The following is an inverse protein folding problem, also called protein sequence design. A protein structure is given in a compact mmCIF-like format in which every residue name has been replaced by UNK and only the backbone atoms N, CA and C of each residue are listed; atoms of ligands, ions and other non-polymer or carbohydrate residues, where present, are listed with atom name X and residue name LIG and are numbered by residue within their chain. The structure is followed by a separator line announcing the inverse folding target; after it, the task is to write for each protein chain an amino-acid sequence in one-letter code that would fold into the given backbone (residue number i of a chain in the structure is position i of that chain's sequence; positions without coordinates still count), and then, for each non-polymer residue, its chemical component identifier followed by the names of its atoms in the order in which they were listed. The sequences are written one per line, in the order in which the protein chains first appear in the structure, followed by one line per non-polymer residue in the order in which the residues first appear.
data_IF_878453453870
#
_entry.id   IF_878453453870
#
_cell.length_a   1.000
_cell.length_b   1.000
_cell.length_c   1.000
_cell.angle_alpha   90.00
_cell.angle_beta   90.00
_cell.angle_gamma   90.00
#
_symmetry.space_group_name_H-M   'P 1'
#
loop_
_entity.id
_entity.type
_entity.pdbx_description
1 polymer ?
#
# COMPACT_ATOMS: atom_id res chain seq x y z
N UNK A 1 -6.83 23.66 -25.60
CA UNK A 1 -5.87 24.48 -24.96
C UNK A 1 -5.52 23.41 -24.17
N UNK A 2 -4.30 22.68 -24.54
CA UNK A 2 -4.49 21.40 -23.58
C UNK A 2 -2.79 21.71 -22.70
N UNK A 3 -2.97 21.93 -21.82
CA UNK A 3 -1.80 22.12 -20.26
C UNK A 3 -1.15 20.92 -20.34
N UNK A 4 0.66 20.74 -20.55
CA UNK A 4 1.37 19.85 -20.68
C UNK A 4 1.49 18.89 -19.44
N UNK A 5 1.04 18.05 -19.01
CA UNK A 5 1.25 17.15 -18.22
C UNK A 5 2.17 17.42 -17.20
N UNK A 6 2.72 17.53 -16.25
CA UNK A 6 3.98 17.50 -15.05
C UNK A 6 4.14 16.22 -14.92
N UNK A 7 5.76 16.50 -15.36
CA UNK A 7 6.37 14.64 -15.36
C UNK A 7 6.68 14.79 -14.06
N UNK A 8 5.69 13.27 -13.26
CA UNK A 8 5.39 12.78 -11.80
C UNK A 8 6.83 12.75 -11.46
N UNK A 9 8.38 13.61 -10.96
CA UNK A 9 9.32 13.47 -10.83
C UNK A 9 9.12 13.08 -9.13
N UNK A 10 9.06 11.48 -9.28
CA UNK A 10 9.47 10.92 -7.65
C UNK A 10 10.35 11.82 -7.15
N UNK A 11 10.46 12.87 -6.31
CA UNK A 11 10.96 13.19 -4.89
C UNK A 11 11.54 11.66 -4.14
N UNK A 12 12.44 11.51 -3.97
CA UNK A 12 13.36 10.55 -2.90
C UNK A 12 12.66 10.77 -1.97
N UNK A 13 11.97 9.80 -1.37
CA UNK A 13 11.23 9.81 0.12
C UNK A 13 12.33 9.87 0.88
N UNK A 14 12.36 11.35 1.55
CA UNK A 14 13.81 11.27 3.02
C UNK A 14 14.12 9.82 3.44
N UNK A 15 14.84 9.53 3.25
CA UNK A 15 15.50 7.81 3.37
C UNK A 15 15.61 7.37 4.92
N UNK A 16 14.72 6.20 4.75
CA UNK A 16 14.58 5.73 6.72
C UNK A 16 16.35 6.16 6.87
N UNK A 17 16.37 6.14 8.66
CA UNK A 17 17.41 6.53 8.36
C UNK A 17 18.51 5.19 8.80
N UNK A 18 18.21 3.82 8.48
CA UNK A 18 18.75 2.85 8.09
C UNK A 18 19.52 2.32 6.84
N UNK A 19 18.58 3.12 5.61
CA UNK A 19 19.26 3.40 4.53
C UNK A 19 20.12 3.86 3.96
N UNK A 20 20.39 5.15 5.11
CA UNK A 20 21.73 6.35 4.71
C UNK A 20 22.72 5.51 3.88
N UNK A 21 23.35 4.21 4.01
CA UNK A 21 23.89 3.73 3.37
C UNK A 21 24.26 3.19 1.67
N UNK A 22 22.94 2.76 1.74
CA UNK A 22 22.09 2.54 0.12
C UNK A 22 21.99 4.27 -0.45
N UNK A 23 21.14 5.23 0.31
CA UNK A 23 20.96 6.34 -0.22
C UNK A 23 22.26 7.06 -0.91
N UNK A 24 23.47 6.93 0.14
CA UNK A 24 25.01 7.12 -0.27
C UNK A 24 25.40 6.71 -1.52
N UNK A 25 25.05 5.42 -1.92
CA UNK A 25 25.38 4.60 -3.04
C UNK A 25 24.89 4.96 -4.12
N UNK A 26 23.07 5.24 -4.36
CA UNK A 26 22.53 5.73 -5.19
C UNK A 26 22.61 7.36 -5.28
N UNK A 27 23.24 8.47 -4.65
CA UNK A 27 23.43 9.37 -5.17
C UNK A 27 25.32 9.64 -6.00
N UNK A 28 26.08 8.88 -5.53
CA UNK A 28 26.94 8.45 -6.15
C UNK A 28 26.95 7.73 -7.47
N UNK A 29 25.76 7.22 -7.58
CA UNK A 29 25.51 6.32 -8.97
C UNK A 29 24.65 7.48 -9.60
N UNK A 30 24.01 8.04 -9.56
CA UNK A 30 23.58 9.54 -10.11
C UNK A 30 24.51 10.52 -10.39
N UNK A 31 25.49 10.51 -9.89
CA UNK A 31 26.05 11.97 -9.92
C UNK A 31 27.09 11.02 -11.16
N UNK A 32 27.58 9.39 -11.14
CA UNK A 32 28.07 8.84 -11.89
C UNK A 32 27.77 8.86 -13.38
N UNK A 33 26.52 8.55 -13.37
CA UNK A 33 25.75 8.67 -14.67
C UNK A 33 25.72 9.77 -15.23
N UNK A 34 25.05 11.01 -14.71
CA UNK A 34 25.32 12.09 -15.00
C UNK A 34 26.79 12.71 -15.75
N UNK A 35 27.50 12.76 -15.08
CA UNK A 35 28.94 12.86 -15.68
C UNK A 35 29.09 12.08 -17.10
N UNK A 36 29.27 10.49 -17.06
CA UNK A 36 29.39 9.86 -18.39
C UNK A 36 28.56 10.50 -19.48
N UNK A 37 27.37 11.06 -19.23
CA UNK A 37 26.54 11.52 -20.16
C UNK A 37 27.22 13.41 -20.65
N UNK A 38 27.15 14.13 -19.54
CA UNK A 38 27.71 15.17 -19.74
C UNK A 38 29.27 15.69 -20.25
N UNK A 39 30.21 14.59 -20.37
CA UNK A 39 31.49 14.26 -20.57
C UNK A 39 31.60 13.24 -21.00
N UNK A 40 32.28 12.96 -22.06
CA UNK A 40 32.38 11.92 -23.16
C UNK A 40 33.63 11.11 -22.88
N UNK A 41 33.46 10.25 -21.19
CA UNK A 41 34.11 9.85 -20.31
C UNK A 41 33.42 8.44 -20.29
N UNK A 42 34.37 7.60 -20.72
CA UNK A 42 33.53 5.93 -20.34
C UNK A 42 33.87 5.80 -18.42
N UNK A 43 32.84 5.43 -18.30
CA UNK A 43 32.69 5.53 -16.64
C UNK A 43 32.18 3.91 -16.53
N UNK A 44 31.77 3.53 -17.66
CA UNK A 44 30.98 2.01 -17.24
C UNK A 44 30.94 0.94 -16.37
N UNK A 45 32.68 0.97 -16.08
CA UNK A 45 33.17 -0.01 -15.17
C UNK A 45 32.61 0.57 -14.09
N UNK A 46 32.68 1.98 -13.47
CA UNK A 46 32.65 2.35 -12.24
C UNK A 46 30.90 2.35 -11.74
N UNK A 47 30.34 2.90 -12.92
CA UNK A 47 29.08 2.73 -12.98
C UNK A 47 28.71 0.93 -12.77
N UNK A 48 29.28 0.03 -13.31
CA UNK A 48 29.10 -1.29 -12.69
C UNK A 48 29.12 -1.76 -11.55
N UNK A 49 30.64 -0.98 -10.99
CA UNK A 49 30.81 -1.66 -9.84
C UNK A 49 30.00 -0.86 -8.63
N UNK A 50 29.64 0.65 -8.49
CA UNK A 50 28.89 1.22 -7.71
C UNK A 50 27.39 0.79 -7.90
N UNK A 51 26.16 0.13 -9.10
CA UNK A 51 25.69 -0.33 -9.04
C UNK A 51 25.77 -1.80 -8.43
N UNK A 52 26.59 -2.55 -8.85
CA UNK A 52 26.77 -4.02 -7.67
C UNK A 52 27.34 -3.48 -6.37
N UNK A 53 27.85 -2.68 -6.00
CA UNK A 53 28.04 -2.47 -4.20
C UNK A 53 26.57 -1.99 -3.99
N UNK A 54 25.74 -1.07 -4.56
CA UNK A 54 23.99 -0.69 -4.03
C UNK A 54 23.61 -1.90 -3.88
N UNK A 55 23.24 -2.86 -4.94
CA UNK A 55 22.58 -4.30 -4.95
C UNK A 55 22.64 -5.12 -3.92
N UNK A 56 23.98 -5.52 -3.47
CA UNK A 56 24.68 -6.22 -2.34
C UNK A 56 24.46 -5.76 -0.66
N UNK A 57 24.51 -4.03 -1.03
CA UNK A 57 24.22 -3.46 0.28
C UNK A 57 22.43 -3.21 0.63
N UNK A 58 21.90 -3.05 -0.53
CA UNK A 58 20.70 -3.23 -0.54
C UNK A 58 20.03 -5.02 0.21
N UNK A 59 20.61 -5.79 -0.35
CA UNK A 59 20.34 -7.20 0.18
C UNK A 59 20.68 -7.44 1.63
N UNK A 60 21.77 -6.85 2.36
CA UNK A 60 22.19 -7.19 2.96
C UNK A 60 21.95 -6.20 4.18
N UNK A 61 20.89 -5.02 3.52
CA UNK A 61 20.65 -4.40 4.41
C UNK A 61 19.18 -4.38 5.31
N UNK A 62 18.28 -5.07 4.09
CA UNK A 62 17.02 -5.52 4.23
C UNK A 62 16.78 -7.06 5.02
N UNK A 63 17.72 -8.08 4.81
CA UNK A 63 18.11 -9.07 5.51
C UNK A 63 18.36 -8.96 6.72
N UNK A 64 19.18 -8.39 7.11
CA UNK A 64 19.27 -7.82 8.60
C UNK A 64 18.45 -6.79 9.23
N UNK A 65 17.15 -6.50 8.50
CA UNK A 65 15.94 -5.43 8.84
C UNK A 65 15.79 -5.38 10.35
N UNK A 66 16.30 -4.56 11.32
CA UNK A 66 15.98 -4.44 12.97
C UNK A 66 14.27 -4.35 12.72
N UNK A 67 13.73 -4.62 13.68
CA UNK A 67 12.38 -4.89 14.44
C UNK A 67 11.76 -3.41 14.00
N UNK A 68 12.51 -2.06 14.40
CA UNK A 68 12.06 -0.85 14.36
C UNK A 68 12.33 -0.50 13.09
N UNK A 69 13.00 -1.04 12.23
CA UNK A 69 13.39 -0.79 10.76
C UNK A 69 12.39 -1.27 10.24
N UNK A 70 11.87 -2.49 10.34
CA UNK A 70 10.72 -3.21 9.39
C UNK A 70 9.39 -2.24 9.47
N UNK A 71 8.94 -1.71 10.78
CA UNK A 71 7.50 -0.97 11.04
C UNK A 71 7.87 0.36 10.31
N UNK A 72 9.33 0.96 10.15
CA UNK A 72 9.28 2.05 9.32
C UNK A 72 8.82 2.09 7.86
N UNK A 73 9.72 0.87 7.64
CA UNK A 73 9.14 -0.08 6.02
C UNK A 73 7.39 0.00 6.12
N UNK A 74 6.96 -0.72 7.14
CA UNK A 74 5.55 -1.08 6.78
C UNK A 74 4.61 0.34 6.98
N UNK A 75 5.10 1.50 7.59
CA UNK A 75 4.39 2.89 7.49
C UNK A 75 4.70 3.32 6.42
N UNK A 76 5.52 3.37 5.77
CA UNK A 76 6.20 4.01 4.60
C UNK A 76 5.02 4.70 3.75
N UNK A 77 5.51 6.41 3.13
CA UNK A 77 4.16 7.02 2.89
C UNK A 77 3.89 6.25 1.70
N UNK A 78 4.47 6.00 0.77
CA UNK A 78 4.32 5.21 -0.56
C UNK A 78 4.67 3.67 -0.63
N UNK A 79 3.87 3.08 0.48
CA UNK A 79 3.50 1.85 0.88
C UNK A 79 2.67 1.54 0.31
N UNK A 80 2.12 0.58 -1.02
CA UNK A 80 1.23 0.57 -1.77
C UNK A 80 0.24 -0.02 -0.59
N UNK A 81 -1.08 0.64 -1.08
CA UNK A 81 -2.37 0.32 -0.76
C UNK A 81 -3.38 0.13 -1.06
N UNK A 82 -4.42 -0.93 -0.39
CA UNK A 82 -5.61 -2.08 -1.21
C UNK A 82 -5.51 -1.41 -2.48
N UNK A 83 -6.00 0.09 -2.67
CA UNK A 83 -6.36 0.75 -3.87
C UNK A 83 -5.28 -0.22 -5.08
N UNK A 84 -4.02 -0.06 -4.88
CA UNK A 84 -2.78 -0.34 -5.93
C UNK A 84 -2.86 -1.70 -5.95
N UNK A 85 -3.25 -2.54 -5.26
CA UNK A 85 -3.37 -3.54 -5.56
C UNK A 85 -4.46 -4.66 -6.26
N UNK A 86 -5.82 -3.71 -6.27
CA UNK A 86 -7.46 -4.02 -6.83
C UNK A 86 -6.50 -3.88 -8.37
N UNK A 87 -6.08 -2.57 -8.25
CA UNK A 87 -6.00 -1.77 -9.61
C UNK A 87 -4.37 -2.76 -10.77
N UNK A 88 -3.58 -3.38 -9.98
CA UNK A 88 -2.33 -4.26 -10.93
C UNK A 88 -2.56 -5.42 -10.83
N UNK A 89 -3.19 -5.64 -9.70
CA UNK A 89 -3.32 -7.91 -9.53
C UNK A 89 -4.77 -8.50 -9.89
N UNK A 90 -6.25 -7.22 -10.37
CA UNK A 90 -7.31 -8.26 -10.23
C UNK A 90 -7.62 -7.86 -11.32
N UNK A 91 -8.83 -8.92 -12.13
CA UNK A 91 -9.57 -8.81 -12.75
C UNK A 91 -10.89 -9.04 -12.35
N UNK A 92 -11.75 -8.00 -12.98
CA UNK A 92 -13.19 -7.68 -12.89
C UNK A 92 -14.11 -7.25 -11.62
N UNK A 93 -12.61 -6.44 -10.70
CA UNK A 93 -13.39 -6.61 -9.28
C UNK A 93 -15.20 -5.79 -9.63
N UNK A 94 -15.94 -6.27 -8.59
CA UNK A 94 -16.63 -5.67 -8.36
C UNK A 94 -17.38 -5.32 -7.07
N UNK A 95 -16.82 -3.92 -6.36
CA UNK A 95 -17.43 -3.40 -5.09
C UNK A 95 -18.65 -3.49 -4.53
N UNK A 96 -18.48 -4.28 -3.43
CA UNK A 96 -19.82 -4.50 -3.18
C UNK A 96 -20.06 -3.16 -1.89
N UNK A 97 -21.52 -2.68 -1.29
CA UNK A 97 -21.15 -1.72 -0.33
C UNK A 97 -22.74 -2.23 0.70
N UNK A 98 -22.13 -1.55 1.82
CA UNK A 98 -23.04 -1.30 2.95
C UNK A 98 -23.49 -2.44 3.53
N UNK A 99 -23.78 -2.38 5.02
CA UNK A 99 -23.83 -3.29 6.28
C UNK A 99 -25.45 -4.25 6.07
N UNK A 100 -26.21 -3.09 5.65
CA UNK A 100 -27.60 -3.44 5.74
C UNK A 100 -28.06 -2.81 7.30
N UNK A 101 -27.32 -2.22 7.73
CA UNK A 101 -28.01 -1.97 9.35
C UNK A 101 -27.93 -0.68 9.45
N UNK A 102 -26.46 -0.22 9.10
CA UNK A 102 -26.30 1.69 9.88
C UNK A 102 -25.58 2.13 8.54
N UNK A 103 -24.57 1.75 7.69
CA UNK A 103 -23.93 2.36 6.57
C UNK A 103 -23.17 1.89 6.00
N UNK A 104 -22.14 2.07 4.77
CA UNK A 104 -21.01 1.84 3.75
C UNK A 104 -19.79 2.38 4.44
N UNK A 105 -19.14 2.12 5.58
CA UNK A 105 -17.89 2.19 5.67
C UNK A 105 -16.60 2.37 4.57
N UNK A 106 -16.31 3.42 4.52
CA UNK A 106 -15.06 3.80 3.48
C UNK A 106 -14.17 2.91 3.66
N UNK A 107 -13.55 3.13 5.00
CA UNK A 107 -12.43 2.48 5.51
C UNK A 107 -12.23 0.89 5.02
N UNK A 108 -13.53 0.23 5.03
CA UNK A 108 -13.56 -1.16 4.73
C UNK A 108 -14.18 -1.73 3.15
N UNK A 109 -13.05 -1.81 2.31
CA UNK A 109 -13.21 -2.43 1.06
C UNK A 109 -13.87 -3.60 1.08
N UNK A 110 -15.02 -3.83 0.25
CA UNK A 110 -15.13 -5.57 -0.15
C UNK A 110 -15.99 -5.52 -1.10
N UNK A 111 -15.73 -7.26 -1.93
CA UNK A 111 -16.07 -6.76 -3.38
C UNK A 111 -15.71 -8.57 -4.01
N UNK A 112 -16.50 -8.86 -4.80
CA UNK A 112 -15.98 -10.08 -5.89
C UNK A 112 -14.47 -9.65 -6.95
N UNK A 113 -13.92 -10.76 -6.61
CA UNK A 113 -12.90 -10.37 -7.73
C UNK A 113 -12.24 -11.81 -8.52
N UNK A 114 -11.64 -11.59 -9.20
CA UNK A 114 -10.58 -12.84 -9.86
C UNK A 114 -9.37 -12.25 -10.37
N UNK A 115 -8.65 -13.73 -10.33
CA UNK A 115 -7.19 -13.16 -10.73
C UNK A 115 -7.26 -14.97 -11.56
N UNK A 116 -6.98 -14.63 -12.96
CA UNK A 116 -7.03 -15.83 -13.94
C UNK A 116 -7.92 -16.38 -13.54
N UNK A 117 -8.21 -17.82 -13.44
CA UNK A 117 -10.14 -18.56 -13.46
C UNK A 117 -10.43 -18.88 -12.24
N UNK A 118 -9.52 -17.86 -11.23
CA UNK A 118 -9.92 -18.42 -9.70
C UNK A 118 -10.45 -17.28 -9.53
N UNK A 119 -12.11 -17.37 -8.49
CA UNK A 119 -13.11 -16.46 -8.33
C UNK A 119 -12.54 -16.29 -6.60
N UNK A 120 -13.14 -15.00 -6.58
CA UNK A 120 -13.15 -14.57 -4.81
C UNK A 120 -13.79 -13.93 -4.58
N UNK A 121 -13.85 -13.84 -2.76
CA UNK A 121 -14.54 -12.27 -2.48
C UNK A 121 -13.17 -12.04 -1.78
N UNK A 122 -13.40 -10.60 -1.86
CA UNK A 122 -12.28 -9.79 -1.28
C UNK A 122 -13.00 -8.52 0.09
N UNK A 123 -11.57 -8.95 0.60
CA UNK A 123 -11.98 -8.17 2.12
C UNK A 123 -11.09 -6.94 2.51
N UNK A 124 -10.96 -5.75 2.57
CA UNK A 124 -9.60 -5.39 2.87
C UNK A 124 -9.83 -3.88 3.49
N UNK A 125 -8.92 -3.40 3.81
CA UNK A 125 -8.53 -2.31 4.55
C UNK A 125 -8.14 -1.20 3.64
N UNK A 126 -9.45 -0.04 3.48
CA UNK A 126 -8.93 1.16 2.61
C UNK A 126 -8.38 2.31 2.80
N UNK A 127 -6.89 2.43 2.53
CA UNK A 127 -6.76 3.71 3.18
C UNK A 127 -6.58 4.97 2.75
N UNK A 128 -6.83 5.21 1.42
CA UNK A 128 -6.89 5.91 0.83
C UNK A 128 -5.20 6.44 0.04
N UNK A 129 -5.00 7.44 -1.25
CA UNK A 129 -3.36 7.53 -1.44
C UNK A 129 -3.44 9.53 -1.17
N UNK A 130 -4.42 9.94 -1.54
CA UNK A 130 -4.77 11.56 -1.34
C UNK A 130 -5.16 11.78 0.02
N UNK A 131 -4.87 13.14 0.54
CA UNK A 131 -5.07 13.97 1.86
C UNK A 131 -7.33 13.55 2.19
N UNK A 132 -7.61 13.85 1.21
CA UNK A 132 -9.15 13.71 1.13
C UNK A 132 -9.17 12.33 1.14
N UNK A 133 -9.00 11.79 0.70
CA UNK A 133 -9.09 9.97 0.38
C UNK A 133 -9.01 9.32 1.70
N UNK A 134 -7.81 9.81 2.69
CA UNK A 134 -7.23 9.61 3.70
C UNK A 134 -8.67 9.86 4.78
N UNK A 135 -9.08 10.73 4.84
CA UNK A 135 -10.03 11.67 5.50
C UNK A 135 -11.26 10.67 5.15
N UNK A 136 -11.46 10.45 4.05
CA UNK A 136 -12.76 10.16 3.45
C UNK A 136 -13.08 8.47 4.53
N UNK A 137 -11.60 7.80 4.13
CA UNK A 137 -11.80 6.45 4.96
C UNK A 137 -11.44 5.96 6.18
N UNK A 138 -10.85 7.23 6.46
CA UNK A 138 -10.48 7.15 8.45
C UNK A 138 -9.42 6.99 8.35
N UNK A 139 -8.10 7.06 7.34
CA UNK A 139 -6.77 6.32 7.50
C UNK A 139 -7.15 4.77 7.58
N UNK A 140 -7.86 4.19 6.94
CA UNK A 140 -7.90 2.69 7.00
C UNK A 140 -8.36 2.36 8.67
N UNK A 141 -8.87 3.01 9.37
CA UNK A 141 -9.65 2.47 10.80
C UNK A 141 -11.44 2.61 10.43
N UNK A 142 -11.47 1.06 10.30
CA UNK A 142 -12.31 0.65 9.95
C UNK A 142 -13.52 1.02 11.61
N UNK A 143 -14.75 1.76 11.26
CA UNK A 143 -16.42 1.61 12.50
C UNK A 143 -16.42 0.37 12.44
N UNK A 144 -17.37 0.17 13.17
CA UNK A 144 -18.43 -1.30 13.87
C UNK A 144 -19.56 -1.57 12.52
N UNK A 145 -20.17 -0.81 11.56
CA UNK A 145 -20.47 -0.95 10.42
C UNK A 145 -19.49 -1.90 9.14
N UNK A 146 -18.25 -1.36 8.90
CA UNK A 146 -17.38 -2.22 8.26
C UNK A 146 -16.91 -3.07 8.57
N UNK A 147 -16.87 -3.66 9.88
CA UNK A 147 -16.79 -5.28 10.01
C UNK A 147 -17.86 -5.89 10.01
N UNK A 148 -19.36 -5.29 10.57
CA UNK A 148 -20.98 -5.79 9.71
C UNK A 148 -20.69 -5.99 8.41
N UNK A 149 -20.14 -5.36 7.68
CA UNK A 149 -20.20 -5.01 5.92
C UNK A 149 -19.15 -6.48 5.76
N UNK A 150 -18.50 -6.78 6.13
CA UNK A 150 -17.12 -7.52 5.74
C UNK A 150 -17.83 -8.92 6.29
N UNK A 151 -18.42 -9.37 7.76
CA UNK A 151 -18.49 -10.25 7.98
C UNK A 151 -20.13 -10.95 7.11
N UNK A 152 -20.56 -9.86 6.46
CA UNK A 152 -22.15 -9.87 5.53
C UNK A 152 -21.82 -10.68 4.14
N UNK A 153 -20.56 -10.11 3.89
CA UNK A 153 -19.93 -10.33 2.51
C UNK A 153 -19.33 -11.79 2.53
N UNK A 154 -18.87 -11.86 3.91
CA UNK A 154 -17.53 -13.47 4.54
C UNK A 154 -18.93 -14.59 4.26
N UNK A 155 -20.40 -14.70 4.58
CA UNK A 155 -21.51 -15.36 4.38
C UNK A 155 -22.37 -14.81 3.29
N UNK A 156 -21.89 -14.09 2.66
CA UNK A 156 -22.10 -14.55 0.96
C UNK A 156 -21.02 -15.29 -0.21
N UNK A 157 -19.80 -15.10 0.39
CA UNK A 157 -18.47 -15.76 -0.07
C UNK A 157 -19.14 -17.29 0.56
N UNK A 158 -19.45 -17.90 1.58
CA UNK A 158 -19.74 -19.01 2.20
C UNK A 158 -20.74 -19.57 1.28
N UNK A 159 -21.88 -19.06 1.45
CA UNK A 159 -22.80 -19.41 0.13
C UNK A 159 -22.63 -19.75 -1.57
N UNK A 160 -21.70 -19.22 -1.72
CA UNK A 160 -21.71 -19.08 -2.70
C UNK A 160 -20.52 -19.77 -3.19
N UNK A 161 -19.82 -20.43 -2.11
CA UNK A 161 -19.15 -21.58 -1.86
C UNK A 161 -17.23 -20.84 -2.34
N UNK A 162 -17.50 -19.14 -2.46
CA UNK A 162 -15.87 -18.63 -3.25
C UNK A 162 -14.91 -18.75 -2.06
N UNK A 163 -13.84 -18.81 -2.22
CA UNK A 163 -12.55 -18.10 -1.10
C UNK A 163 -12.40 -17.00 -0.55
N UNK A 164 -12.49 -16.51 0.63
CA UNK A 164 -12.05 -15.28 0.75
C UNK A 164 -10.79 -15.30 0.65
N UNK A 165 -10.09 -13.53 0.26
CA UNK A 165 -9.02 -13.18 0.25
C UNK A 165 -8.98 -11.80 1.17
N UNK A 166 -8.06 -11.69 2.06
CA UNK A 166 -8.29 -10.42 3.12
C UNK A 166 -7.08 -9.75 2.97
N UNK A 167 -6.73 -8.58 3.16
CA UNK A 167 -5.99 -7.64 3.12
C UNK A 167 -6.10 -6.50 4.15
N UNK A 168 -5.08 -6.95 5.11
CA UNK A 168 -5.54 -6.22 6.47
C UNK A 168 -4.16 -4.98 6.47
N UNK A 169 -4.55 -3.94 6.56
CA UNK A 169 -3.56 -2.52 6.27
C UNK A 169 -4.48 -1.48 7.57
N UNK A 170 -4.54 -1.66 8.38
CA UNK A 170 -5.18 -0.52 9.13
C UNK A 170 -4.19 -0.22 10.28
N UNK A 171 -4.46 0.69 11.38
CA UNK A 171 -3.35 0.97 12.39
C UNK A 171 -4.85 0.53 13.48
N UNK A 172 -5.48 0.23 13.65
CA UNK A 172 -6.86 -0.47 14.58
C UNK A 172 -7.81 0.55 13.91
N UNK A 173 -8.96 -0.67 15.06
CA UNK A 173 -10.22 -0.22 14.61
C UNK A 173 -10.45 1.76 14.87
N UNK A 174 -11.56 2.25 14.41
CA UNK A 174 -11.85 3.43 15.01
C UNK A 174 -11.80 3.79 16.56
N UNK A 175 -11.08 4.94 17.68
CA UNK A 175 -11.69 4.48 18.35
C UNK A 175 -12.19 6.25 18.50
N UNK A 176 -13.34 6.31 18.16
CA UNK A 176 -14.55 7.17 18.62
C UNK A 176 -15.58 7.26 18.94
N UNK A 177 -16.26 7.60 19.95
CA UNK A 177 -17.50 7.65 20.87
C UNK A 177 -18.63 6.85 19.66
N UNK A 178 -18.97 7.83 18.86
CA UNK A 178 -20.05 6.63 17.60
C UNK A 178 -19.97 5.67 17.60
N UNK A 179 -18.53 5.19 17.29
CA UNK A 179 -17.75 3.76 17.25
C UNK A 179 -18.36 2.95 18.45
N UNK A 180 -17.98 3.57 19.47
CA UNK A 180 -18.42 3.06 21.48
C UNK A 180 -19.98 2.60 21.25
N UNK A 181 -20.95 3.67 20.65
CA UNK A 181 -21.72 4.11 20.80
C UNK A 181 -23.09 2.84 19.88
N UNK A 182 -21.95 2.38 18.68
CA UNK A 182 -22.74 1.32 17.99
C UNK A 182 -22.08 -0.02 18.12
N UNK A 183 -21.12 -0.37 19.12
CA UNK A 183 -20.70 -1.34 19.45
C UNK A 183 -19.60 -2.15 19.08
N UNK A 184 -18.75 -1.13 18.75
CA UNK A 184 -17.25 -1.38 17.96
C UNK A 184 -16.54 -2.41 19.18
N UNK A 185 -16.64 -2.99 20.05
CA UNK A 185 -16.27 -4.32 20.78
C UNK A 185 -17.28 -5.34 20.21
N UNK A 186 -18.56 -5.12 19.70
CA UNK A 186 -19.43 -6.42 19.61
C UNK A 186 -19.07 -7.04 17.96
N UNK A 187 -18.59 -5.84 17.39
CA UNK A 187 -18.31 -5.70 15.62
C UNK A 187 -17.23 -6.86 15.47
N UNK A 188 -16.23 -6.51 15.97
CA UNK A 188 -14.96 -7.16 15.82
C UNK A 188 -14.93 -8.78 16.43
#
# INVERSE_FOLDING_TARGET
MSEPSQSNKSVPSAGMAFERPIHELEVKLNELVELSQGTNLDLETEIGAVRQALAKQMAETYENITPWARVNVARHPDRPVTGDYVATILDDFIELHGDKVFGDDAAMLTGLARIGERRFMLIAHRKGTTIAQRLACNFGCAHPEGYRKALRKMRLAEKLRLPIVTFINTPGAYPGIGAEERGQAAAI
#
